data_IF_525536933392
#
_entry.id   IF_525536933392
#
_cell.length_a   1.000
_cell.length_b   1.000
_cell.length_c   1.000
_cell.angle_alpha   90.00
_cell.angle_beta   90.00
_cell.angle_gamma   90.00
#
_symmetry.space_group_name_H-M   'P 1'
#
loop_
_entity.id
_entity.type
_entity.pdbx_description
1 polymer ?
#
# COMPACT_ATOMS: atom_id res chain seq x y z
N UNK A 1 -12.17 2.50 -19.74
CA UNK A 1 -13.20 2.56 -20.70
C UNK A 1 -12.56 1.92 -22.55
N UNK A 2 -13.68 1.30 -22.92
CA UNK A 2 -13.42 1.27 -24.28
C UNK A 2 -13.92 1.96 -25.27
N UNK A 3 -13.07 2.76 -26.15
CA UNK A 3 -13.79 4.10 -26.86
C UNK A 3 -14.69 3.61 -27.49
N UNK A 4 -15.63 2.51 -27.39
CA UNK A 4 -16.86 2.43 -28.42
C UNK A 4 -18.07 2.47 -27.23
N UNK A 5 -17.65 2.51 -25.62
CA UNK A 5 -18.56 2.80 -24.61
C UNK A 5 -18.64 4.16 -24.91
N UNK A 6 -16.94 5.03 -24.88
CA UNK A 6 -17.08 6.41 -24.71
C UNK A 6 -18.56 6.88 -25.91
N UNK A 7 -18.30 6.53 -26.94
CA UNK A 7 -18.76 7.15 -28.29
C UNK A 7 -20.46 6.81 -28.32
N UNK A 8 -20.48 5.52 -27.07
CA UNK A 8 -21.97 5.17 -27.07
C UNK A 8 -22.36 6.21 -26.05
N UNK A 9 -22.21 6.43 -25.33
CA UNK A 9 -22.40 7.53 -24.18
C UNK A 9 -22.65 8.92 -24.71
N UNK A 10 -21.76 9.41 -25.89
CA UNK A 10 -21.84 10.32 -26.34
C UNK A 10 -23.43 10.24 -26.75
N UNK A 11 -23.19 9.32 -28.19
CA UNK A 11 -24.77 9.10 -28.80
C UNK A 11 -25.55 8.76 -27.50
N UNK A 12 -25.62 8.69 -26.45
CA UNK A 12 -27.04 9.04 -25.39
C UNK A 12 -26.92 10.40 -24.90
N UNK A 13 -26.54 10.90 -25.05
CA UNK A 13 -26.78 12.45 -24.37
C UNK A 13 -25.16 13.13 -23.63
N UNK A 14 -24.96 12.31 -22.63
CA UNK A 14 -24.26 12.62 -21.88
C UNK A 14 -22.70 13.89 -22.63
N UNK A 15 -22.54 15.17 -22.19
CA UNK A 15 -21.94 15.87 -22.88
C UNK A 15 -20.77 15.87 -22.22
N UNK A 16 -20.22 15.29 -20.91
CA UNK A 16 -18.58 15.18 -20.80
C UNK A 16 -18.83 13.70 -20.04
N UNK A 17 -17.82 13.14 -21.49
CA UNK A 17 -17.29 11.74 -21.24
C UNK A 17 -15.64 11.61 -21.01
N UNK A 18 -15.69 11.08 -20.43
CA UNK A 18 -14.08 10.87 -20.55
C UNK A 18 -13.70 9.30 -20.76
N UNK A 19 -12.48 9.45 -21.26
CA UNK A 19 -12.49 7.66 -21.47
C UNK A 19 -10.75 7.14 -20.32
N UNK A 20 -10.77 6.46 -19.30
CA UNK A 20 -9.05 6.72 -18.73
C UNK A 20 -8.81 5.43 -19.40
N UNK A 21 -7.51 5.85 -19.72
CA UNK A 21 -6.95 5.02 -21.46
C UNK A 21 -6.19 3.92 -19.86
N UNK A 22 -5.93 4.25 -18.89
CA UNK A 22 -5.27 2.96 -18.26
C UNK A 22 -5.86 2.05 -17.71
N UNK A 23 -7.46 2.24 -17.48
CA UNK A 23 -8.66 1.49 -17.42
C UNK A 23 -8.51 1.38 -16.25
N UNK A 24 -9.34 0.42 -15.56
CA UNK A 24 -10.13 0.03 -14.43
C UNK A 24 -9.18 -0.57 -13.36
N UNK A 25 -8.22 -1.09 -13.48
CA UNK A 25 -7.43 -1.77 -12.88
C UNK A 25 -6.10 -0.55 -12.36
N UNK A 26 -5.67 0.20 -13.23
CA UNK A 26 -4.86 1.42 -12.69
C UNK A 26 -5.81 2.49 -12.18
N UNK A 27 -6.86 2.55 -12.36
CA UNK A 27 -7.76 3.61 -11.30
C UNK A 27 -8.38 2.98 -10.01
N UNK A 28 -8.21 1.50 -9.49
CA UNK A 28 -8.26 0.72 -8.58
C UNK A 28 -6.75 0.83 -7.36
N UNK A 29 -5.49 0.79 -8.46
CA UNK A 29 -4.39 1.17 -8.12
C UNK A 29 -4.06 2.00 -7.17
N UNK A 30 -4.75 3.03 -7.57
CA UNK A 30 -4.40 4.36 -6.90
C UNK A 30 -5.41 4.57 -5.87
N UNK A 31 -6.36 4.01 -5.60
CA UNK A 31 -7.01 3.84 -4.48
C UNK A 31 -8.17 4.66 -4.69
N UNK A 32 -8.74 5.08 -5.70
CA UNK A 32 -10.02 5.83 -6.38
C UNK A 32 -11.55 5.19 -6.02
N UNK A 33 -12.19 5.57 -6.15
CA UNK A 33 -14.16 4.80 -5.70
C UNK A 33 -13.93 4.59 -6.43
N UNK A 34 -14.57 3.35 -6.35
CA UNK A 34 -15.12 2.15 -7.65
C UNK A 34 -16.45 2.00 -6.85
N UNK A 35 -17.63 2.08 -8.19
CA UNK A 35 -18.88 2.03 -7.78
C UNK A 35 -19.28 -0.20 -8.59
N UNK A 36 -20.03 -0.31 -7.98
CA UNK A 36 -20.43 -1.85 -8.19
C UNK A 36 -20.50 -3.09 -7.20
N UNK A 37 -20.86 -3.96 -7.01
CA UNK A 37 -20.74 -4.96 -6.07
C UNK A 37 -19.41 -5.58 -5.99
N UNK A 38 -18.46 -5.68 -5.18
CA UNK A 38 -17.64 -6.67 -5.37
C UNK A 38 -18.05 -8.14 -4.54
N UNK A 39 -17.81 -8.93 -5.15
CA UNK A 39 -18.11 -10.74 -4.65
C UNK A 39 -17.69 -10.48 -3.00
N UNK A 40 -16.99 -9.80 -2.40
CA UNK A 40 -16.14 -9.80 -1.30
C UNK A 40 -15.94 -8.59 -0.56
N UNK A 41 -16.30 -7.60 -1.06
CA UNK A 41 -16.43 -6.19 -0.33
C UNK A 41 -15.25 -5.87 0.15
N UNK A 42 -14.56 -6.41 0.22
CA UNK A 42 -13.31 -6.04 1.61
C UNK A 42 -11.64 -6.07 0.65
N UNK A 43 -11.01 -4.89 1.09
CA UNK A 43 -10.00 -4.32 -0.30
C UNK A 43 -9.08 -3.96 0.47
N UNK A 44 -7.84 -4.21 0.30
CA UNK A 44 -6.75 -3.79 1.32
C UNK A 44 -6.40 -2.31 1.26
N UNK A 45 -6.85 -1.28 0.32
CA UNK A 45 -6.92 -0.27 0.79
C UNK A 45 -7.30 0.58 1.36
N UNK A 46 -8.78 -0.32 1.35
CA UNK A 46 -9.63 0.16 2.67
C UNK A 46 -9.09 0.07 4.54
N UNK A 47 -8.18 -0.75 4.31
CA UNK A 47 -7.86 -1.67 5.49
C UNK A 47 -6.57 -0.93 5.72
N UNK A 48 -5.68 -0.48 4.96
CA UNK A 48 -4.26 0.13 5.02
C UNK A 48 -4.46 1.27 6.42
N UNK A 49 -3.23 0.61 7.15
CA UNK A 49 -2.88 1.70 8.09
C UNK A 49 -1.69 2.62 7.20
N UNK A 50 -2.12 4.02 7.57
CA UNK A 50 -1.39 4.89 6.98
C UNK A 50 -0.11 5.78 7.70
N UNK A 51 -0.33 5.38 8.76
CA UNK A 51 0.42 6.03 10.13
C UNK A 51 1.73 5.60 10.41
N UNK A 52 2.15 4.68 9.31
CA UNK A 52 3.54 3.95 8.88
C UNK A 52 4.27 4.81 9.83
N UNK A 53 5.49 4.86 9.46
CA UNK A 53 6.89 5.94 10.38
C UNK A 53 7.22 5.49 8.85
N UNK A 54 7.75 7.03 8.17
CA UNK A 54 8.87 7.22 7.10
C UNK A 54 9.88 8.01 7.37
N UNK A 55 11.17 7.85 6.41
CA UNK A 55 11.91 8.61 6.61
C UNK A 55 12.80 8.24 5.26
N UNK A 56 14.17 9.55 4.98
CA UNK A 56 14.61 9.46 3.63
C UNK A 56 15.98 8.91 3.88
N UNK A 57 16.20 8.43 3.01
CA UNK A 57 17.72 7.15 2.51
C UNK A 57 18.69 8.20 3.43
N UNK A 58 18.46 9.28 3.60
CA UNK A 58 19.68 10.56 4.12
C UNK A 58 19.20 10.27 5.41
N UNK A 59 18.59 9.71 5.83
CA UNK A 59 18.05 9.90 7.41
C UNK A 59 18.96 9.22 8.25
N UNK A 60 19.82 10.01 9.29
CA UNK A 60 20.57 9.43 10.33
C UNK A 60 19.32 8.54 11.28
N UNK A 61 19.97 6.91 11.32
CA UNK A 61 19.33 5.77 12.08
C UNK A 61 18.84 6.50 13.44
N UNK A 62 19.83 6.88 14.26
CA UNK A 62 19.52 7.36 15.54
C UNK A 62 17.82 8.12 15.69
N UNK A 63 17.58 8.88 14.71
CA UNK A 63 16.80 9.77 14.71
C UNK A 63 15.56 8.91 14.12
N UNK A 64 15.69 7.90 13.25
CA UNK A 64 14.84 7.25 12.58
C UNK A 64 14.51 6.00 13.90
N UNK A 65 15.37 5.78 14.65
CA UNK A 65 14.78 4.72 15.98
C UNK A 65 14.07 5.74 16.96
N UNK A 66 14.38 6.47 17.05
CA UNK A 66 13.75 8.19 17.96
C UNK A 66 11.92 7.73 17.40
N UNK A 67 12.00 7.99 16.22
CA UNK A 67 10.55 8.25 15.63
C UNK A 67 9.98 6.70 15.37
N UNK A 68 10.21 5.77 15.09
CA UNK A 68 9.40 4.43 15.52
C UNK A 68 9.12 4.31 16.64
N UNK A 69 10.11 4.36 17.68
CA UNK A 69 9.67 3.95 18.84
C UNK A 69 8.22 5.13 19.79
N UNK A 70 8.44 6.71 19.20
CA UNK A 70 7.54 7.18 19.73
C UNK A 70 6.04 6.87 18.40
N UNK A 71 6.35 5.86 17.67
CA UNK A 71 4.87 5.68 16.64
C UNK A 71 4.20 4.57 17.19
N UNK A 72 4.75 3.69 17.62
CA UNK A 72 4.44 2.30 18.46
C UNK A 72 4.59 1.42 17.41
N UNK A 73 5.36 1.71 16.07
CA UNK A 73 5.71 0.40 14.77
C UNK A 73 7.45 -0.25 15.01
N UNK A 74 7.50 -1.59 14.87
CA UNK A 74 8.35 -1.93 14.71
C UNK A 74 9.19 -1.91 13.41
N UNK A 75 8.37 -1.17 12.20
CA UNK A 75 9.21 -1.00 10.95
C UNK A 75 9.10 0.52 11.03
N UNK A 76 9.91 0.81 9.17
CA UNK A 76 10.05 2.18 9.10
C UNK A 76 10.37 1.98 7.21
N UNK A 77 9.50 2.78 6.42
CA UNK A 77 9.53 2.84 5.02
C UNK A 77 10.52 3.79 4.74
N UNK A 78 11.59 3.72 3.60
CA UNK A 78 12.71 4.56 3.62
C UNK A 78 12.03 4.79 2.24
N UNK A 79 11.92 6.12 1.73
CA UNK A 79 11.11 6.95 0.79
C UNK A 79 11.63 7.86 -0.05
N UNK A 80 11.99 7.92 -1.33
CA UNK A 80 12.12 9.30 -1.97
C UNK A 80 11.31 10.79 -1.96
N UNK A 81 11.78 11.43 -2.30
CA UNK A 81 10.94 13.25 -2.48
C UNK A 81 9.37 13.03 -3.11
N UNK A 82 9.32 11.93 -3.55
CA UNK A 82 7.87 11.68 -4.47
C UNK A 82 7.36 10.87 -3.34
N UNK A 83 7.69 9.87 -2.52
CA UNK A 83 7.11 9.21 -1.55
C UNK A 83 6.88 7.60 -1.78
N UNK A 84 7.66 7.47 -3.13
CA UNK A 84 8.21 5.96 -3.37
C UNK A 84 8.56 5.15 -2.62
N UNK A 85 8.44 3.96 -2.31
CA UNK A 85 9.51 3.14 -1.73
C UNK A 85 10.57 2.97 -2.18
N UNK A 86 11.21 2.68 -1.41
CA UNK A 86 13.10 2.41 -2.14
C UNK A 86 13.47 1.67 -0.93
N UNK A 87 13.03 1.34 0.42
CA UNK A 87 13.40 0.05 1.07
C UNK A 87 12.67 0.33 2.14
N UNK A 88 12.91 -0.80 3.38
CA UNK A 88 12.32 -0.89 4.79
C UNK A 88 12.96 -1.48 5.41
N UNK A 89 13.29 -0.19 6.50
CA UNK A 89 13.55 -1.07 7.87
C UNK A 89 13.12 -1.65 8.70
N UNK A 90 13.16 -2.86 9.41
CA UNK A 90 12.55 -3.85 10.11
C UNK A 90 12.89 -3.67 11.44
N UNK A 91 12.51 -5.02 12.22
CA UNK A 91 13.22 -4.95 13.90
C UNK A 91 14.80 -4.97 14.00
N UNK A 92 15.51 -6.23 12.25
CA UNK A 92 16.56 -6.01 13.09
C UNK A 92 17.59 -4.75 12.57
N UNK A 93 17.52 -4.29 11.64
CA UNK A 93 18.04 -2.95 11.27
C UNK A 93 17.73 -2.17 12.19
N UNK A 94 16.44 -1.82 13.34
CA UNK A 94 15.88 -0.72 14.37
C UNK A 94 16.91 -1.34 15.21
N UNK A 95 17.27 -2.22 15.37
CA UNK A 95 17.91 -3.19 16.48
C UNK A 95 19.45 -2.63 16.57
N UNK A 96 20.19 -2.68 15.60
CA UNK A 96 21.11 -2.21 15.37
C UNK A 96 21.65 -0.82 16.29
N UNK A 97 22.75 -0.60 16.65
CA UNK A 97 23.42 0.57 17.43
C UNK A 97 24.41 1.35 16.59
N UNK A 98 24.41 1.38 15.53
CA UNK A 98 25.05 1.88 14.50
C UNK A 98 23.92 3.09 13.78
N UNK A 99 25.14 4.26 13.62
CA UNK A 99 24.65 5.75 13.61
C UNK A 99 25.28 5.64 12.15
N UNK A 100 24.57 4.94 11.24
CA UNK A 100 24.84 4.85 9.74
C UNK A 100 23.23 5.69 9.42
N UNK A 101 23.33 6.35 8.13
CA UNK A 101 22.34 6.76 7.26
C UNK A 101 21.31 5.60 6.71
N UNK A 102 20.02 5.68 6.63
CA UNK A 102 18.98 4.68 6.60
C UNK A 102 19.06 3.91 5.51
N UNK A 103 19.38 4.14 3.84
CA UNK A 103 19.76 3.94 3.11
C UNK A 103 20.84 2.48 2.77
N UNK A 104 22.11 2.78 4.10
CA UNK A 104 23.09 1.97 4.44
C UNK A 104 22.45 0.72 5.30
N UNK A 105 21.17 0.70 5.86
CA UNK A 105 20.49 0.07 6.46
C UNK A 105 19.16 -0.36 6.22
N UNK A 106 18.44 -0.33 4.91
CA UNK A 106 17.46 -0.75 4.74
C UNK A 106 17.56 -2.34 4.03
N UNK A 107 16.60 -2.79 4.42
CA UNK A 107 16.24 -3.93 3.09
C UNK A 107 15.87 -3.27 1.40
N UNK A 108 16.38 -3.22 0.81
CA UNK A 108 15.64 -2.69 -0.37
C UNK A 108 14.68 -3.28 -1.38
N UNK A 109 13.77 -3.11 -2.21
CA UNK A 109 12.83 -4.11 -3.04
C UNK A 109 11.50 -4.30 -1.94
N UNK A 110 11.36 -4.02 -0.92
CA UNK A 110 9.93 -4.30 -0.31
C UNK A 110 9.01 -5.09 -0.83
N UNK A 111 8.43 -6.45 -0.64
CA UNK A 111 7.36 -6.79 -1.55
C UNK A 111 6.19 -5.52 -1.25
N UNK A 112 5.17 -5.13 -2.52
CA UNK A 112 4.00 -3.87 -2.54
C UNK A 112 3.11 -5.18 -3.07
N UNK A 113 1.42 -4.14 -2.44
CA UNK A 113 0.67 -5.00 -2.94
C UNK A 113 -0.06 -3.27 -3.36
N UNK A 114 -1.39 -3.89 -4.61
CA UNK A 114 -2.23 -2.51 -4.92
C UNK A 114 -3.08 -2.65 -3.68
N UNK A 115 -3.99 -1.22 -3.51
CA UNK A 115 -4.95 -1.24 -2.80
C UNK A 115 -6.30 -1.50 -3.20
N UNK A 116 -6.23 -2.27 -4.15
CA UNK A 116 -7.56 -2.93 -5.40
C UNK A 116 -7.53 -4.41 -4.94
N UNK A 117 -6.08 -5.11 -4.35
CA UNK A 117 -6.38 -6.63 -3.69
C UNK A 117 -7.36 -6.81 -3.21
N UNK A 118 -7.89 -7.91 -3.27
CA UNK A 118 -8.67 -8.27 -2.31
C UNK A 118 -8.03 -8.80 -0.62
N UNK A 119 -8.85 -9.08 0.02
CA UNK A 119 -8.33 -8.79 1.41
C UNK A 119 -8.13 -10.17 1.90
N UNK A 120 -8.90 -11.23 1.18
CA UNK A 120 -8.65 -12.51 1.72
C UNK A 120 -7.10 -12.88 0.43
N UNK A 121 -6.80 -12.47 -0.36
CA UNK A 121 -6.46 -12.84 -1.40
C UNK A 121 -4.71 -12.67 -0.97
N UNK A 122 -4.50 -11.22 -0.06
CA UNK A 122 -3.41 -10.42 0.61
C UNK A 122 -3.35 -11.87 1.87
N UNK A 123 -4.41 -12.11 2.68
CA UNK A 123 -4.24 -12.95 3.42
C UNK A 123 -3.68 -14.73 3.50
N UNK A 124 -3.75 -15.10 2.86
CA UNK A 124 -3.18 -16.07 2.23
C UNK A 124 -1.93 -15.62 1.05
N UNK A 125 -1.45 -14.43 0.52
CA UNK A 125 -0.45 -14.26 0.41
C UNK A 125 0.61 -14.27 1.89
N UNK A 126 -0.30 -13.46 2.81
CA UNK A 126 0.79 -13.33 3.90
C UNK A 126 1.02 -14.89 4.68
N UNK A 127 -0.08 -16.09 4.80
CA UNK A 127 -0.16 -16.93 5.10
C UNK A 127 1.44 -17.68 4.45
N UNK A 128 1.43 -17.56 3.20
CA UNK A 128 2.36 -18.68 2.46
C UNK A 128 3.53 -18.00 1.90
N UNK A 129 3.69 -16.97 2.70
CA UNK A 129 5.33 -16.16 2.49
C UNK A 129 5.59 -15.61 4.30
N UNK A 130 5.17 -16.21 4.94
CA UNK A 130 5.10 -16.24 6.47
C UNK A 130 5.41 -14.75 6.64
N UNK A 131 4.95 -14.12 5.98
CA UNK A 131 5.05 -12.54 6.32
C UNK A 131 3.59 -11.63 7.35
N UNK A 132 4.24 -10.87 8.16
CA UNK A 132 3.06 -10.30 9.05
C UNK A 132 2.41 -9.26 8.64
N UNK A 133 2.55 -8.52 7.55
CA UNK A 133 2.47 -7.35 6.82
C UNK A 133 3.00 -7.57 5.46
N UNK A 134 1.85 -6.37 4.76
CA UNK A 134 2.57 -5.71 3.81
C UNK A 134 2.26 -4.35 3.38
N UNK A 135 3.24 -4.21 2.29
CA UNK A 135 3.28 -2.41 2.15
C UNK A 135 2.21 -2.47 0.72
N UNK A 136 1.49 -1.56 0.83
CA UNK A 136 0.16 -1.06 0.32
C UNK A 136 0.76 0.41 -0.63
N UNK A 137 1.17 0.12 -2.35
CA UNK A 137 1.51 1.08 -2.76
C UNK A 137 0.42 1.56 -4.36
N UNK A 138 0.86 2.78 -4.50
CA UNK A 138 -0.08 2.81 -5.52
C UNK A 138 0.86 2.01 -6.98
N UNK A 139 0.54 2.36 -8.06
CA UNK A 139 1.37 2.10 -9.22
C UNK A 139 2.45 2.50 -9.45
N UNK A 140 2.36 3.91 -9.34
CA UNK A 140 3.96 4.54 -9.34
C UNK A 140 4.76 4.54 -8.39
N UNK A 141 4.35 3.57 -7.07
CA UNK A 141 5.39 3.00 -5.82
C UNK A 141 5.46 3.71 -4.94
N UNK A 142 4.14 5.07 -5.24
CA UNK A 142 4.14 5.87 -4.20
C UNK A 142 3.36 5.03 -2.93
N UNK A 143 3.91 5.50 -1.28
CA UNK A 143 3.25 4.35 -0.22
C UNK A 143 2.08 5.08 0.33
N UNK A 144 1.16 4.47 0.14
CA UNK A 144 -0.01 4.66 1.31
C UNK A 144 -0.57 3.88 1.85
N UNK A 145 0.13 2.62 2.78
CA UNK A 145 0.23 2.03 3.75
C UNK A 145 0.90 0.97 4.16
N UNK A 146 0.41 0.40 5.28
CA UNK A 146 0.53 -1.23 5.70
C UNK A 146 -0.50 -1.81 6.32
N UNK A 147 -0.69 -2.76 5.19
CA UNK A 147 -1.47 -4.31 6.12
C UNK A 147 -1.57 -4.93 6.63
N UNK A 148 -1.58 -5.21 8.33
CA UNK A 148 -1.01 -5.84 9.39
C UNK A 148 -2.06 -7.71 9.24
N UNK A 149 -1.44 -8.40 8.95
CA UNK A 149 -1.97 -9.74 8.88
C UNK A 149 -3.45 -9.75 9.68
N UNK A 150 -3.34 -9.58 11.07
CA UNK A 150 -4.25 -9.62 12.13
C UNK A 150 -5.43 -8.55 11.84
N UNK A 151 -5.32 -7.43 11.04
CA UNK A 151 -5.95 -6.20 10.96
C UNK A 151 -7.13 -6.83 9.85
N UNK A 152 -6.53 -7.66 8.71
CA UNK A 152 -6.65 -8.07 7.38
C UNK A 152 -7.43 -9.30 8.24
N UNK A 153 -7.29 -10.47 9.10
CA UNK A 153 -7.96 -11.53 9.15
C UNK A 153 -9.14 -11.01 10.17
N UNK A 154 -9.27 -10.07 10.91
CA UNK A 154 -10.08 -9.36 11.76
C UNK A 154 -11.36 -9.33 11.09
N UNK A 155 -10.94 -8.22 9.72
CA UNK A 155 -11.58 -7.44 8.89
C UNK A 155 -12.53 -8.67 8.32
N UNK A 156 -11.80 -9.73 7.78
CA UNK A 156 -12.57 -10.73 6.84
C UNK A 156 -13.63 -11.65 7.57
N UNK A 157 -13.45 -12.04 8.78
CA UNK A 157 -14.64 -12.01 10.19
C UNK A 157 -15.90 -11.38 10.23
N UNK A 158 -15.35 -9.86 10.26
CA UNK A 158 -16.63 -8.78 9.87
C UNK A 158 -17.21 -9.21 9.24
N UNK A 159 -16.96 -9.58 7.63
CA UNK A 159 -17.91 -9.86 6.48
C UNK A 159 -18.16 -11.01 6.14
N UNK A 160 -17.76 -12.24 6.61
CA UNK A 160 -18.24 -13.22 6.81
C UNK A 160 -19.59 -13.76 8.01
N UNK A 161 -19.99 -12.63 8.68
CA UNK A 161 -21.13 -12.35 9.34
C UNK A 161 -22.49 -12.20 8.56
#
# INVERSE_FOLDING_TARGET
MSPRAAARLEGLGFGRVYDYVAGKADWGSFGLPLEGASPSGARVGAHARTDVPRCRPADRMRTVRARVRASGWDICFVTDERGVVVGRLGRAALARNEDVVAEEAMATGPSTVRPSLELDEAVERMKRQHLTSLSVTRSDGVLIGVIRREDAERALDVFSR
#
